data_IF_442272693027
#
_entry.id   IF_442272693027
#
_cell.length_a   1.000
_cell.length_b   1.000
_cell.length_c   1.000
_cell.angle_alpha   90.00
_cell.angle_beta   90.00
_cell.angle_gamma   90.00
#
_symmetry.space_group_name_H-M   'P 1'
#
loop_
_entity.id
_entity.type
_entity.pdbx_description
1 polymer ?
#
# COMPACT_ATOMS: atom_id res chain seq x y z
N UNK A 1 10.17 -7.73 21.80
CA UNK A 1 9.29 -6.84 21.36
C UNK A 1 9.87 -5.74 20.59
N UNK A 2 10.32 -5.62 19.17
CA UNK A 2 10.97 -4.75 18.95
C UNK A 2 9.77 -3.39 18.35
N UNK A 3 9.86 -2.15 19.03
CA UNK A 3 8.99 -1.38 19.70
C UNK A 3 9.71 -0.05 17.85
N UNK A 4 8.87 0.17 17.54
CA UNK A 4 9.02 1.53 16.99
C UNK A 4 8.31 2.73 17.43
N UNK A 5 9.09 4.31 17.57
CA UNK A 5 7.95 4.85 18.04
C UNK A 5 8.23 6.17 17.10
N UNK A 6 6.48 6.76 16.39
CA UNK A 6 6.45 7.40 15.88
C UNK A 6 5.81 9.13 16.52
N UNK A 7 6.65 10.19 16.35
CA UNK A 7 6.44 11.10 16.65
C UNK A 7 5.15 11.85 16.02
N UNK A 8 4.56 12.00 16.43
CA UNK A 8 3.57 13.38 15.84
C UNK A 8 4.21 14.60 16.39
N UNK A 9 3.72 15.79 15.09
CA UNK A 9 4.32 17.22 15.18
C UNK A 9 3.69 18.01 16.24
N UNK A 10 2.41 17.05 17.13
CA UNK A 10 1.10 18.23 17.87
C UNK A 10 1.44 18.27 19.43
N UNK A 11 1.09 19.20 20.31
CA UNK A 11 0.69 19.05 21.30
C UNK A 11 -0.08 18.65 21.79
N UNK A 12 -0.21 17.86 23.16
CA UNK A 12 -1.36 17.36 23.60
C UNK A 12 -2.32 18.73 24.08
N UNK A 13 -3.76 18.69 23.98
CA UNK A 13 -4.36 19.41 23.92
C UNK A 13 -4.67 20.04 22.66
N UNK A 14 -4.90 19.33 21.39
CA UNK A 14 -5.27 19.77 20.14
C UNK A 14 -5.99 18.47 20.06
N UNK A 15 -7.27 18.43 20.08
CA UNK A 15 -8.61 17.91 19.76
C UNK A 15 -7.99 16.74 18.52
N UNK A 16 -6.91 17.37 17.34
CA UNK A 16 -6.57 16.07 16.53
C UNK A 16 -5.58 15.12 17.02
N UNK A 17 -4.60 15.78 18.10
CA UNK A 17 -4.27 14.61 18.49
C UNK A 17 -4.47 13.07 19.47
N UNK A 18 -5.44 13.95 20.20
CA UNK A 18 -6.77 12.48 20.67
C UNK A 18 -7.48 12.22 19.92
N UNK A 19 -7.67 12.60 18.98
CA UNK A 19 -8.92 11.59 17.82
C UNK A 19 -7.64 10.84 17.22
N UNK A 20 -6.45 11.14 16.86
CA UNK A 20 -5.69 10.51 16.25
C UNK A 20 -4.74 8.70 16.76
N UNK A 21 -4.97 9.44 17.93
CA UNK A 21 -4.39 7.84 18.68
C UNK A 21 -5.51 7.58 19.31
N UNK A 22 -6.55 7.45 19.43
CA UNK A 22 -7.59 7.14 20.10
C UNK A 22 -8.19 5.88 18.38
N UNK A 23 -8.04 6.61 17.51
CA UNK A 23 -8.54 5.59 16.08
C UNK A 23 -7.35 5.04 15.50
N UNK A 24 -6.66 5.00 15.85
CA UNK A 24 -5.45 4.46 15.67
C UNK A 24 -5.26 3.02 16.58
N UNK A 25 -5.42 3.40 18.14
CA UNK A 25 -5.91 2.16 19.13
C UNK A 25 -6.71 1.65 18.48
N UNK A 26 -7.77 2.25 18.13
CA UNK A 26 -9.13 1.11 18.03
C UNK A 26 -9.08 0.42 16.86
N UNK A 27 -8.59 0.80 15.81
CA UNK A 27 -8.63 0.40 14.71
C UNK A 27 -7.58 -0.59 14.80
N UNK A 28 -6.26 -0.62 15.21
CA UNK A 28 -5.05 -1.63 15.28
C UNK A 28 -5.46 -2.62 15.68
N UNK A 29 -6.18 -2.62 16.95
CA UNK A 29 -6.60 -3.75 17.96
C UNK A 29 -7.53 -4.43 17.34
N UNK A 30 -8.32 -4.42 16.50
CA UNK A 30 -9.03 -4.84 15.57
C UNK A 30 -8.84 -5.23 14.03
N UNK A 31 -7.54 -4.65 13.29
CA UNK A 31 -7.28 -5.14 12.13
C UNK A 31 -6.01 -5.77 12.09
N UNK A 32 -5.24 -6.84 11.78
CA UNK A 32 -3.77 -6.98 11.79
C UNK A 32 -3.17 -6.75 10.19
N UNK A 33 -4.20 -6.27 9.77
CA UNK A 33 -3.62 -5.83 8.07
C UNK A 33 -3.23 -4.28 8.52
N UNK A 34 -3.68 -3.35 10.06
CA UNK A 34 -2.78 -2.44 10.04
C UNK A 34 -1.89 -2.86 11.13
N UNK A 35 -0.91 -1.45 11.21
CA UNK A 35 0.30 -1.57 12.23
C UNK A 35 -0.57 -1.31 13.46
N UNK A 36 -0.19 -2.69 14.32
CA UNK A 36 -0.24 -2.51 15.33
C UNK A 36 0.09 -1.55 16.31
N UNK A 37 -0.62 -0.86 17.21
CA UNK A 37 -0.15 0.39 18.40
C UNK A 37 -0.58 -0.08 19.68
N UNK A 38 0.42 0.34 20.44
CA UNK A 38 0.31 -0.88 21.81
C UNK A 38 -0.16 0.50 22.80
N UNK A 39 -0.06 1.61 22.64
CA UNK A 39 -0.02 2.78 23.59
C UNK A 39 0.53 4.19 23.06
N UNK A 40 0.32 5.27 23.94
CA UNK A 40 0.89 6.31 23.56
C UNK A 40 2.37 6.29 25.10
N UNK A 41 3.44 7.02 24.90
CA UNK A 41 4.51 7.47 25.45
C UNK A 41 4.85 8.89 25.06
N UNK A 42 5.84 9.05 26.22
CA UNK A 42 6.22 10.96 25.83
C UNK A 42 7.68 10.71 25.69
N UNK A 43 8.43 12.10 24.70
CA UNK A 43 9.68 12.21 24.78
C UNK A 43 10.20 13.17 25.68
N UNK A 44 11.05 12.35 26.60
CA UNK A 44 11.34 13.35 28.33
C UNK A 44 12.06 14.45 27.63
N UNK A 45 12.67 14.79 26.37
CA UNK A 45 13.44 15.85 25.94
C UNK A 45 12.50 17.30 25.94
N UNK A 46 11.07 16.72 25.36
CA UNK A 46 10.70 18.32 24.89
C UNK A 46 8.82 17.50 25.34
N UNK A 47 8.61 16.67 25.51
CA UNK A 47 7.33 16.40 26.34
C UNK A 47 6.41 16.07 25.08
N UNK A 48 7.04 16.01 24.06
CA UNK A 48 5.81 15.59 22.64
C UNK A 48 5.59 13.85 23.13
N UNK A 49 3.83 13.89 22.83
CA UNK A 49 3.18 12.69 22.69
C UNK A 49 3.98 11.50 21.26
N UNK A 50 4.13 10.12 21.76
CA UNK A 50 4.48 9.16 20.71
C UNK A 50 3.79 8.07 20.94
N UNK A 51 3.28 7.61 19.19
CA UNK A 51 2.56 6.35 19.52
C UNK A 51 3.45 5.13 19.30
N UNK A 52 3.09 4.18 20.49
CA UNK A 52 4.46 2.95 20.50
C UNK A 52 3.78 1.92 19.52
N UNK A 53 4.39 1.19 18.70
CA UNK A 53 4.01 0.52 17.71
C UNK A 53 4.48 -0.47 17.09
N UNK A 54 4.26 -1.43 16.13
CA UNK A 54 5.17 -2.82 15.64
C UNK A 54 6.26 -2.12 15.05
N UNK A 55 7.68 -2.29 15.35
CA UNK A 55 8.61 -1.97 14.46
C UNK A 55 8.49 -2.52 12.88
N UNK A 56 8.27 -1.92 11.73
CA UNK A 56 8.76 -2.49 10.31
C UNK A 56 10.09 -1.98 9.75
N UNK A 57 10.31 -2.69 8.62
CA UNK A 57 11.90 -2.76 8.01
C UNK A 57 11.53 -1.37 7.35
N UNK A 58 11.04 -0.64 6.26
CA UNK A 58 10.76 0.56 5.59
C UNK A 58 9.22 0.91 5.67
N UNK A 59 9.40 1.90 4.32
CA UNK A 59 8.41 2.12 3.90
C UNK A 59 8.09 1.95 2.62
N UNK A 60 6.89 2.00 2.07
CA UNK A 60 6.68 1.35 1.06
C UNK A 60 7.60 2.19 -0.43
N UNK A 61 7.47 3.59 -0.25
CA UNK A 61 7.83 4.35 -1.22
C UNK A 61 9.66 3.80 -1.05
N UNK A 62 10.62 3.62 0.26
CA UNK A 62 11.64 3.47 -0.08
C UNK A 62 11.64 2.01 -0.28
N UNK A 63 10.62 1.09 -0.14
CA UNK A 63 11.09 -0.02 -0.87
C UNK A 63 10.92 -0.53 -2.46
N UNK A 64 10.22 0.53 -2.99
CA UNK A 64 9.66 0.52 -4.18
C UNK A 64 11.37 1.26 -4.82
N UNK A 65 11.78 2.00 -4.49
CA UNK A 65 13.45 2.94 -4.89
C UNK A 65 14.60 1.76 -4.87
N UNK A 66 14.42 1.44 -4.02
CA UNK A 66 15.30 -0.09 -3.79
C UNK A 66 15.10 -1.21 -4.78
N UNK A 67 14.12 -1.72 -4.90
CA UNK A 67 13.79 -2.62 -5.09
C UNK A 67 12.66 -2.78 -6.45
N UNK A 68 12.12 -2.09 -7.31
CA UNK A 68 11.26 -1.92 -8.33
C UNK A 68 11.83 -2.78 -9.11
N UNK A 69 12.66 -2.31 -9.85
CA UNK A 69 13.22 -3.75 -11.01
C UNK A 69 13.23 -4.85 -10.81
N UNK A 70 13.65 -5.34 -9.68
CA UNK A 70 13.16 -6.36 -9.36
C UNK A 70 12.21 -7.04 -8.87
N UNK A 71 10.94 -6.55 -8.45
CA UNK A 71 9.91 -6.89 -7.94
C UNK A 71 9.14 -7.61 -9.65
N UNK A 72 8.60 -8.57 -9.41
CA UNK A 72 7.45 -9.22 -10.31
C UNK A 72 6.33 -8.55 -10.44
N UNK A 73 5.02 -9.08 -10.94
CA UNK A 73 3.83 -8.63 -11.27
C UNK A 73 3.47 -9.45 -9.89
N UNK A 74 3.30 -10.58 -9.60
CA UNK A 74 2.71 -10.73 -8.72
C UNK A 74 2.81 -10.59 -7.34
N UNK A 75 3.99 -10.04 -7.21
CA UNK A 75 4.47 -9.43 -5.87
C UNK A 75 3.92 -7.64 -5.63
N UNK A 76 4.18 -7.13 -7.11
CA UNK A 76 3.10 -5.81 -7.21
C UNK A 76 2.12 -5.82 -6.37
N UNK A 77 0.94 -7.06 -7.18
CA UNK A 77 -0.32 -7.31 -7.45
C UNK A 77 -0.68 -7.60 -5.93
N UNK A 78 0.16 -8.56 -4.88
CA UNK A 78 0.30 -8.85 -3.65
C UNK A 78 0.29 -7.64 -2.69
N UNK A 79 1.03 -6.57 -2.71
CA UNK A 79 1.38 -5.21 -2.23
C UNK A 79 -0.32 -4.91 -2.37
N UNK A 80 -0.93 -4.47 -3.50
CA UNK A 80 -1.72 -4.03 -3.70
C UNK A 80 -2.86 -4.11 -3.39
N UNK A 81 -3.46 -6.14 -2.89
CA UNK A 81 -3.81 -6.39 -2.16
C UNK A 81 -4.11 -6.45 -1.00
N UNK A 82 -2.57 -6.65 -0.31
CA UNK A 82 -2.57 -6.16 1.51
C UNK A 82 -3.34 -4.83 1.59
N UNK A 83 -2.86 -3.87 0.61
CA UNK A 83 -3.29 -2.05 1.04
C UNK A 83 -4.93 -2.52 0.89
N UNK A 84 -5.47 -2.60 -0.09
CA UNK A 84 -7.23 -2.44 -0.15
C UNK A 84 -7.34 -3.71 0.69
N UNK A 85 -7.40 -4.55 1.34
CA UNK A 85 -7.55 -5.12 2.39
C UNK A 85 -7.43 -4.17 3.43
N UNK A 86 -6.59 -3.71 4.18
CA UNK A 86 -6.54 -2.60 5.01
C UNK A 86 -7.21 -2.11 4.98
N UNK A 87 -7.51 -1.32 3.67
CA UNK A 87 -8.55 -0.37 3.76
C UNK A 87 -9.84 -0.69 4.00
N UNK A 88 -10.65 -1.94 3.17
CA UNK A 88 -11.45 -2.16 3.36
C UNK A 88 -11.75 -2.29 5.18
N UNK A 89 -10.83 -2.95 5.81
CA UNK A 89 -10.82 -3.01 7.45
C UNK A 89 -11.59 -1.61 7.92
N UNK A 90 -10.54 -0.10 7.44
CA UNK A 90 -10.63 1.44 8.00
C UNK A 90 -12.59 1.68 7.33
N UNK A 91 -12.64 1.12 6.14
CA UNK A 91 -14.00 1.27 5.61
C UNK A 91 -14.79 0.73 6.41
N UNK A 92 -15.03 -0.55 6.72
CA UNK A 92 -15.60 -1.44 7.85
C UNK A 92 -16.20 -0.98 9.47
N UNK A 93 -14.98 -0.05 9.61
CA UNK A 93 -15.03 0.81 10.95
C UNK A 93 -16.23 2.13 10.63
N UNK A 94 -16.39 2.74 9.19
CA UNK A 94 -16.67 3.32 9.22
C UNK A 94 -16.04 4.97 9.06
N UNK A 95 -14.94 4.59 8.38
CA UNK A 95 -13.66 5.81 8.44
C UNK A 95 -13.29 5.83 7.16
N UNK A 96 -12.74 7.14 6.98
CA UNK A 96 -12.09 6.73 5.74
C UNK A 96 -10.67 7.44 6.37
N UNK A 97 -9.70 7.12 5.38
CA UNK A 97 -8.03 7.41 5.94
C UNK A 97 -7.70 8.63 5.77
N UNK A 98 -7.94 9.17 4.88
CA UNK A 98 -8.24 11.18 4.03
C UNK A 98 -6.28 11.21 3.79
N UNK A 99 -5.35 10.52 4.19
CA UNK A 99 -3.79 10.61 3.61
C UNK A 99 -3.28 9.28 3.20
N UNK A 100 -4.01 8.57 2.46
CA UNK A 100 -3.38 7.57 2.03
C UNK A 100 -2.24 7.69 0.93
N UNK A 101 -0.95 7.63 1.17
CA UNK A 101 0.16 7.62 0.29
C UNK A 101 1.76 6.64 0.40
N UNK A 102 2.44 6.08 0.15
CA UNK A 102 3.01 5.53 -0.23
C UNK A 102 4.07 5.47 1.42
N UNK A 103 3.89 6.44 1.75
CA UNK A 103 5.10 6.68 3.00
C UNK A 103 4.09 6.41 4.55
N UNK A 104 2.98 6.30 4.04
CA UNK A 104 2.19 5.76 4.99
C UNK A 104 1.93 4.48 4.99
N UNK A 105 2.34 3.82 4.03
CA UNK A 105 2.65 2.41 3.84
C UNK A 105 3.48 1.63 4.07
N UNK A 106 3.54 1.05 5.44
CA UNK A 106 4.72 0.27 5.72
C UNK A 106 5.10 -0.95 5.30
N UNK A 107 6.08 -1.43 4.85
CA UNK A 107 6.22 -3.15 4.82
C UNK A 107 7.61 -3.83 5.74
N UNK A 108 7.06 -4.94 6.07
CA UNK A 108 8.01 -6.11 6.26
C UNK A 108 8.44 -6.82 5.59
N UNK A 109 9.82 -6.68 5.25
CA UNK A 109 10.44 -7.17 4.31
C UNK A 109 10.41 -9.20 4.05
N UNK A 110 11.02 -9.41 5.35
CA UNK A 110 10.41 -10.87 6.02
C UNK A 110 9.22 -11.38 5.60
N UNK A 111 8.41 -11.16 5.95
CA UNK A 111 6.90 -11.57 5.54
C UNK A 111 6.48 -11.15 4.18
N UNK A 112 7.46 -10.25 3.43
CA UNK A 112 6.41 -9.72 2.18
C UNK A 112 4.82 -8.78 2.14
N UNK A 113 4.65 -8.04 3.65
CA UNK A 113 3.21 -7.92 3.83
C UNK A 113 3.51 -6.47 3.62
N UNK A 114 2.66 -5.66 3.61
CA UNK A 114 2.07 -4.33 3.80
C UNK A 114 1.08 -3.96 4.27
N UNK A 115 1.33 -3.08 5.35
CA UNK A 115 0.25 -2.45 6.32
C UNK A 115 0.00 -1.10 6.04
N UNK A 116 -1.14 -0.56 6.23
CA UNK A 116 -1.66 0.64 6.55
C UNK A 116 -1.20 0.98 7.66
N UNK A 117 -0.62 2.62 8.08
CA UNK A 117 0.03 3.25 9.00
C UNK A 117 -0.72 4.96 9.21
N UNK A 118 0.02 5.70 10.00
CA UNK A 118 -1.05 6.77 9.88
C UNK A 118 -2.84 7.32 10.05
N UNK A 119 -3.12 6.52 10.90
CA UNK A 119 -5.03 7.14 11.09
C UNK A 119 -4.86 8.50 11.38
N UNK A 120 -4.32 9.34 11.66
CA UNK A 120 -4.00 10.52 12.11
C UNK A 120 -5.32 11.38 11.51
N UNK A 121 -5.55 11.47 10.25
CA UNK A 121 -6.62 12.22 9.95
C UNK A 121 -7.80 11.10 10.01
N UNK A 122 -7.79 10.07 10.13
CA UNK A 122 -9.11 8.95 9.58
C UNK A 122 -10.00 9.44 10.61
N UNK A 123 -11.15 9.43 10.06
CA UNK A 123 -12.50 9.61 10.96
C UNK A 123 -13.70 9.46 9.96
N UNK A 124 -14.82 9.77 10.65
CA UNK A 124 -16.46 8.85 9.93
C UNK A 124 -16.60 10.11 8.89
N UNK A 125 -17.20 9.38 7.95
CA UNK A 125 -17.47 10.09 6.70
C UNK A 125 -18.47 11.80 6.65
N UNK A 126 -19.33 11.65 7.86
CA UNK A 126 -20.25 12.70 8.21
C UNK A 126 -19.55 13.37 8.97
N UNK A 127 -18.37 13.61 9.56
CA UNK A 127 -17.61 14.42 10.11
C UNK A 127 -16.36 15.46 9.13
N UNK A 128 -16.55 16.40 8.62
CA UNK A 128 -16.09 16.24 7.20
C UNK A 128 -14.00 17.68 7.84
N UNK A 129 -13.38 17.63 7.52
CA UNK A 129 -12.22 17.99 7.82
C UNK A 129 -12.75 19.65 7.60
N UNK A 130 -11.92 20.76 8.72
CA UNK A 130 -12.16 22.19 8.34
C UNK A 130 -11.05 22.45 6.70
N UNK A 131 -10.04 21.62 7.06
CA UNK A 131 -9.14 21.98 5.63
C UNK A 131 -8.84 20.48 4.90
N UNK A 132 -8.38 20.99 3.64
CA UNK A 132 -7.62 19.73 2.73
C UNK A 132 -6.48 19.64 3.27
N UNK A 133 -6.27 18.21 4.03
CA UNK A 133 -5.15 17.52 3.87
C UNK A 133 -4.73 16.67 3.25
N UNK A 134 -3.29 16.03 3.24
CA UNK A 134 -2.76 14.80 2.44
C UNK A 134 -1.54 15.06 1.20
N UNK A 135 -1.40 14.05 0.76
CA UNK A 135 0.19 14.76 -0.06
C UNK A 135 -0.78 14.82 -1.29
N UNK A 136 -0.51 15.96 -2.02
CA UNK A 136 -1.27 16.37 -3.15
C UNK A 136 -1.15 15.36 -4.58
N UNK A 137 -0.58 14.44 -4.48
CA UNK A 137 -0.38 13.53 -5.92
C UNK A 137 -1.59 12.73 -5.45
N UNK A 138 -1.80 12.40 -4.30
CA UNK A 138 -3.28 11.05 -3.82
C UNK A 138 -4.49 11.67 -3.64
N UNK A 139 -4.51 13.34 -3.56
CA UNK A 139 -5.49 13.84 -2.93
C UNK A 139 -6.75 13.91 -4.42
N UNK A 140 -8.00 13.40 -3.93
CA UNK A 140 -8.96 13.15 -5.23
C UNK A 140 -9.04 14.73 -5.81
N UNK A 141 -9.99 14.74 -6.72
CA UNK A 141 -10.16 15.74 -7.98
C UNK A 141 -11.04 16.99 -7.19
N UNK A 142 -11.96 16.02 -6.62
CA UNK A 142 -13.44 16.44 -5.76
C UNK A 142 -12.97 16.96 -4.12
N UNK A 143 -11.71 16.32 -3.89
CA UNK A 143 -11.30 16.98 -2.68
C UNK A 143 -10.26 18.30 -2.71
N UNK A 144 -9.77 17.96 -3.82
CA UNK A 144 -9.10 19.41 -4.31
C UNK A 144 -9.91 20.84 -4.34
N UNK A 145 -11.01 20.95 -4.89
CA UNK A 145 -11.76 21.94 -5.53
C UNK A 145 -12.76 21.94 -3.63
N UNK A 146 -12.04 21.32 -2.80
CA UNK A 146 -13.15 21.49 -1.63
C UNK A 146 -14.31 21.20 -1.16
N UNK A 147 -14.55 19.82 -1.95
CA UNK A 147 -15.95 19.06 -1.61
C UNK A 147 -15.62 18.08 -0.66
N UNK A 148 -16.39 17.64 0.24
CA UNK A 148 -16.44 16.28 1.16
C UNK A 148 -14.87 15.04 0.93
N UNK A 149 -14.25 14.54 2.11
CA UNK A 149 -13.46 13.50 1.28
C UNK A 149 -14.53 12.47 2.04
N UNK A 150 -14.72 11.61 1.05
CA UNK A 150 -15.69 10.19 0.80
C UNK A 150 -14.87 9.04 1.11
N UNK A 151 -15.37 7.72 1.26
CA UNK A 151 -15.00 6.50 0.88
C UNK A 151 -14.61 6.14 -0.56
N UNK A 152 -14.76 7.36 -1.52
CA UNK A 152 -14.22 7.19 -2.76
C UNK A 152 -12.92 7.96 -3.04
N UNK A 153 -12.81 8.52 -2.58
CA UNK A 153 -11.57 9.84 -2.44
C UNK A 153 -10.08 8.56 -1.73
N UNK A 154 -10.68 8.18 -1.19
CA UNK A 154 -9.74 6.99 -0.62
C UNK A 154 -9.33 5.82 -1.85
N UNK A 155 -10.47 5.53 -2.19
CA UNK A 155 -10.07 4.60 -3.62
C UNK A 155 -9.26 5.30 -5.00
N UNK A 156 -9.05 6.73 -4.71
CA UNK A 156 -8.34 7.35 -5.81
C UNK A 156 -6.89 7.41 -5.00
N UNK A 157 -6.63 7.93 -3.92
CA UNK A 157 -5.76 7.38 -3.71
C UNK A 157 -5.32 6.04 -4.00
N UNK A 158 -5.83 5.01 -3.51
CA UNK A 158 -5.70 3.76 -3.94
C UNK A 158 -4.96 3.41 -5.53
N UNK A 159 -5.28 4.09 -6.32
CA UNK A 159 -5.36 4.23 -8.12
C UNK A 159 -3.90 5.10 -8.02
N UNK A 160 -3.50 5.76 -7.70
CA UNK A 160 -2.16 6.79 -7.05
C UNK A 160 -0.94 5.42 -6.96
N UNK A 161 -1.30 4.72 -5.55
CA UNK A 161 -0.64 4.05 -5.13
C UNK A 161 -0.08 2.78 -5.91
N UNK A 162 -1.19 2.38 -6.51
CA UNK A 162 -0.99 1.44 -8.12
C UNK A 162 -0.11 2.18 -8.98
N UNK A 163 -0.11 3.41 -9.23
CA UNK A 163 0.67 3.76 -10.17
C UNK A 163 1.96 3.81 -9.94
N UNK A 164 2.45 4.02 -8.55
CA UNK A 164 3.58 4.27 -7.88
C UNK A 164 3.95 3.33 -7.83
N UNK A 165 3.54 1.81 -7.92
CA UNK A 165 3.77 0.18 -7.58
C UNK A 165 4.45 0.43 -8.49
N UNK A 166 3.54 0.30 -10.12
CA UNK A 166 3.60 0.13 -11.40
C UNK A 166 5.00 0.56 -11.73
N UNK A 167 5.56 1.79 -11.28
CA UNK A 167 6.09 3.01 -12.04
C UNK A 167 7.42 2.65 -11.35
N UNK A 168 7.36 2.48 -9.80
CA UNK A 168 8.59 2.63 -9.20
C UNK A 168 8.86 4.17 -8.42
N UNK A 169 7.85 5.04 -8.93
CA UNK A 169 8.28 6.26 -8.59
C UNK A 169 7.09 7.30 -7.73
N UNK A 170 7.08 7.73 -7.43
CA UNK A 170 6.38 9.14 -6.60
C UNK A 170 5.27 9.60 -8.07
N UNK A 171 3.70 9.68 -8.05
CA UNK A 171 2.95 10.08 -8.82
C UNK A 171 3.52 11.64 -9.40
N UNK A 172 3.44 12.15 -10.64
CA UNK A 172 4.01 13.47 -10.28
C UNK A 172 5.36 13.96 -9.96
N UNK A 173 6.41 12.43 -9.93
CA UNK A 173 7.55 13.67 -9.56
C UNK A 173 8.24 14.57 -10.34
N UNK A 174 7.86 14.71 -11.65
CA UNK A 174 8.43 15.40 -12.43
C UNK A 174 7.53 16.89 -12.54
N UNK A 175 6.69 17.15 -11.64
CA UNK A 175 6.19 18.24 -11.14
C UNK A 175 6.43 19.30 -10.12
N UNK A 176 6.24 20.32 -9.88
CA UNK A 176 5.91 21.44 -8.56
C UNK A 176 4.78 20.48 -7.90
N UNK A 177 4.97 20.63 -6.94
CA UNK A 177 3.58 19.88 -5.59
C UNK A 177 2.81 21.58 -5.18
N UNK A 178 2.31 22.40 -6.25
CA UNK A 178 1.76 23.77 -5.85
C UNK A 178 0.24 23.68 -6.78
N UNK A 179 -0.20 24.86 -6.67
CA UNK A 179 -1.93 24.96 -6.97
C UNK A 179 -1.81 24.77 -8.49
N UNK A 180 -0.35 24.81 -9.25
CA UNK A 180 -0.81 24.20 -10.59
C UNK A 180 -0.74 22.93 -11.03
N UNK A 181 -0.43 22.40 -10.11
CA UNK A 181 -0.23 20.95 -10.56
C UNK A 181 -1.81 20.55 -9.77
N UNK A 182 -2.62 21.22 -8.67
CA UNK A 182 -3.89 20.58 -8.49
C UNK A 182 -4.98 20.68 -9.27
N UNK A 183 -4.72 22.42 -9.83
CA UNK A 183 -5.44 22.53 -11.12
C UNK A 183 -4.97 21.46 -12.36
N UNK A 184 -4.57 21.34 -12.66
CA UNK A 184 -4.16 20.14 -13.48
C UNK A 184 -4.78 18.96 -13.30
N UNK A 185 -4.97 18.21 -12.12
CA UNK A 185 -5.33 17.41 -11.82
C UNK A 185 -6.93 17.37 -11.71
N UNK A 186 -7.46 18.50 -11.75
CA UNK A 186 -8.80 18.79 -11.55
C UNK A 186 -8.98 19.03 -12.98
N UNK A 187 -8.12 19.07 -13.74
CA UNK A 187 -8.65 19.00 -14.92
C UNK A 187 -8.28 17.68 -16.19
N UNK A 188 -8.21 17.21 -15.20
CA UNK A 188 -7.69 15.84 -15.70
C UNK A 188 -6.52 15.11 -16.08
N UNK A 189 -5.59 15.92 -15.63
CA UNK A 189 -4.45 15.27 -15.81
C UNK A 189 -4.20 13.52 -14.90
N UNK A 190 -3.71 13.23 -15.87
CA UNK A 190 -3.04 11.86 -14.76
C UNK A 190 -1.76 11.37 -15.43
N UNK A 191 -0.93 10.32 -14.61
CA UNK A 191 -0.09 9.97 -14.43
C UNK A 191 0.04 9.24 -15.92
N UNK A 192 1.41 9.26 -16.70
CA UNK A 192 1.36 8.33 -18.01
C UNK A 192 1.80 7.19 -17.44
N UNK A 193 0.67 5.79 -18.32
CA UNK A 193 0.75 4.83 -18.30
C UNK A 193 2.21 4.06 -18.69
N UNK A 194 2.79 3.40 -17.69
CA UNK A 194 4.10 2.45 -17.81
C UNK A 194 3.51 1.37 -18.85
N UNK A 195 4.50 1.33 -19.81
CA UNK A 195 4.73 -0.12 -20.84
C UNK A 195 4.73 -1.06 -20.22
N UNK A 196 4.31 -2.48 -20.75
CA UNK A 196 4.19 -3.43 -19.42
C UNK A 196 3.48 -3.63 -18.49
N UNK A 197 2.41 -2.58 -18.05
CA UNK A 197 1.83 -2.56 -17.06
C UNK A 197 0.51 -3.72 -17.65
N UNK A 198 0.32 -5.02 -16.58
CA UNK A 198 -0.92 -5.99 -17.09
C UNK A 198 -1.73 -4.73 -17.55
N UNK A 199 -2.75 -5.39 -18.38
CA UNK A 199 -4.31 -4.72 -18.67
C UNK A 199 -4.99 -4.71 -17.61
N UNK A 200 -5.24 -6.12 -16.97
CA UNK A 200 -6.56 -6.06 -16.20
C UNK A 200 -6.08 -4.84 -14.78
N UNK A 201 -4.70 -4.73 -14.76
CA UNK A 201 -3.93 -3.88 -13.57
C UNK A 201 -4.46 -2.28 -13.84
N UNK A 202 -4.44 -2.17 -15.06
CA UNK A 202 -4.04 -0.81 -15.85
C UNK A 202 -5.52 -0.29 -15.47
N UNK A 203 -6.43 -1.51 -16.26
CA UNK A 203 -7.92 -1.05 -16.31
C UNK A 203 -8.99 -0.60 -14.94
N UNK A 204 -8.58 -1.87 -13.98
CA UNK A 204 -8.46 -1.46 -12.58
C UNK A 204 -8.20 -0.08 -12.27
N UNK A 205 -6.62 -0.14 -12.21
CA UNK A 205 -6.21 1.57 -11.70
C UNK A 205 -6.78 2.64 -12.55
N UNK A 206 -7.58 2.60 -14.03
CA UNK A 206 -8.28 3.70 -14.38
C UNK A 206 -9.29 3.93 -13.96
N UNK A 207 -10.18 3.04 -13.42
CA UNK A 207 -11.16 2.83 -12.89
C UNK A 207 -11.56 3.52 -11.72
N UNK A 208 -10.22 3.43 -10.67
CA UNK A 208 -10.02 4.21 -9.60
C UNK A 208 -9.85 4.81 -9.53
N UNK A 209 -9.05 5.78 -10.82
CA UNK A 209 -8.22 7.29 -10.59
C UNK A 209 -9.87 8.47 -11.37
N UNK A 210 -11.22 7.82 -11.70
CA UNK A 210 -11.71 8.76 -12.46
C UNK A 210 -12.17 9.70 -11.74
N UNK A 211 -12.42 11.00 -12.42
CA UNK A 211 -12.82 11.92 -11.95
C UNK A 211 -14.02 12.27 -11.11
N UNK A 212 -14.93 11.11 -11.59
CA UNK A 212 -16.40 11.58 -11.25
C UNK A 212 -16.52 10.14 -10.07
N UNK A 213 -16.31 10.73 -8.64
CA UNK A 213 -16.27 9.73 -7.62
C UNK A 213 -17.27 8.54 -8.13
N UNK A 214 -18.56 9.06 -8.12
CA UNK A 214 -19.51 7.67 -8.61
C UNK A 214 -19.07 6.72 -9.53
N UNK A 215 -18.62 7.03 -10.30
CA UNK A 215 -18.31 5.96 -11.28
C UNK A 215 -16.53 4.73 -10.57
N UNK A 216 -16.09 5.47 -9.45
CA UNK A 216 -14.86 4.75 -9.31
C UNK A 216 -16.09 3.27 -8.54
N UNK A 217 -15.05 2.31 -8.64
CA UNK A 217 -15.61 0.98 -7.81
C UNK A 217 -15.88 1.27 -6.05
N UNK A 218 -16.72 0.56 -5.13
CA UNK A 218 -16.40 0.56 -3.81
C UNK A 218 -15.44 -0.60 -3.28
N UNK A 219 -15.20 -0.26 -1.64
CA UNK A 219 -13.91 -0.94 -1.31
C UNK A 219 -14.38 -2.36 -1.64
N UNK A 220 -15.68 -3.09 -1.63
CA UNK A 220 -15.82 -4.12 -1.85
C UNK A 220 -15.57 -4.92 -2.96
N UNK A 221 -16.06 -4.25 -4.53
CA UNK A 221 -15.99 -4.38 -5.46
C UNK A 221 -14.51 -3.96 -5.59
N UNK A 222 -13.75 -3.15 -5.56
CA UNK A 222 -12.47 -3.15 -5.74
C UNK A 222 -11.67 -4.28 -5.22
N UNK A 223 -11.59 -4.86 -3.59
CA UNK A 223 -11.49 -5.79 -2.85
C UNK A 223 -11.41 -7.48 -3.86
N UNK A 224 -12.61 -7.34 -4.66
CA UNK A 224 -13.27 -8.43 -5.49
C UNK A 224 -11.62 -8.54 -6.38
N UNK A 225 -12.11 -7.57 -7.19
CA UNK A 225 -11.50 -7.17 -8.86
C UNK A 225 -9.81 -7.96 -8.48
N UNK A 226 -9.39 -6.86 -7.33
CA UNK A 226 -8.14 -7.21 -7.20
C UNK A 226 -6.94 -9.16 -6.96
N UNK A 227 -8.05 -9.15 -6.22
CA UNK A 227 -8.43 -11.06 -5.64
C UNK A 227 -8.35 -11.57 -6.44
N UNK A 228 -8.98 -11.35 -7.67
CA UNK A 228 -8.91 -12.15 -9.22
C UNK A 228 -8.13 -12.05 -9.76
N UNK A 229 -7.37 -10.79 -9.74
CA UNK A 229 -6.16 -10.57 -10.72
C UNK A 229 -4.68 -11.11 -10.07
N UNK A 230 -5.02 -11.37 -8.16
CA UNK A 230 -4.42 -12.23 -7.68
C UNK A 230 -3.83 -13.28 -8.05
N UNK A 231 -5.06 -13.72 -7.60
CA UNK A 231 -5.23 -15.64 -7.89
C UNK A 231 -4.50 -15.69 -9.37
N UNK A 232 -5.05 -15.07 -10.27
CA UNK A 232 -4.14 -15.45 -11.86
C UNK A 232 -2.79 -15.62 -12.09
N UNK A 233 -2.30 -14.22 -11.28
CA UNK A 233 -0.99 -14.29 -10.91
C UNK A 233 0.30 -14.80 -10.14
N UNK A 234 -0.82 -15.26 -9.04
CA UNK A 234 -0.07 -16.30 -8.33
C UNK A 234 -0.29 -17.72 -8.68
N UNK A 235 -1.34 -18.24 -9.39
CA UNK A 235 -1.30 -19.45 -10.05
C UNK A 235 -0.98 -19.79 -11.49
N UNK A 236 -0.31 -18.28 -12.07
CA UNK A 236 1.08 -18.47 -12.94
C UNK A 236 2.31 -18.58 -12.47
N UNK A 237 2.86 -18.76 -11.59
CA UNK A 237 4.11 -18.74 -11.75
C UNK A 237 4.46 -19.88 -10.79
N UNK A 238 3.12 -20.79 -10.14
CA UNK A 238 3.69 -21.89 -9.52
C UNK A 238 3.34 -22.80 -10.75
N UNK A 239 2.62 -22.71 -11.85
CA UNK A 239 3.01 -23.43 -13.17
C UNK A 239 4.56 -23.80 -13.84
N UNK A 240 4.75 -22.26 -13.75
CA UNK A 240 6.13 -22.15 -14.00
C UNK A 240 7.18 -23.13 -13.31
N UNK A 241 7.23 -22.98 -11.80
CA UNK A 241 8.13 -23.58 -11.33
C UNK A 241 8.18 -25.38 -11.19
N UNK A 242 6.81 -25.78 -11.29
CA UNK A 242 6.07 -26.89 -11.22
C UNK A 242 7.00 -27.46 -12.82
N UNK A 243 7.00 -26.81 -13.67
CA UNK A 243 6.96 -27.43 -15.04
C UNK A 243 8.66 -26.85 -15.14
N UNK A 244 9.35 -26.35 -14.86
CA UNK A 244 11.02 -26.70 -14.47
C UNK A 244 11.31 -27.82 -13.77
N UNK A 245 10.60 -28.27 -12.41
CA UNK A 245 10.93 -29.68 -11.92
C UNK A 245 10.87 -30.81 -12.23
N UNK A 246 9.83 -30.84 -13.66
CA UNK A 246 9.60 -31.55 -14.62
C UNK A 246 10.62 -31.77 -15.51
N UNK A 247 11.40 -30.70 -15.98
CA UNK A 247 12.48 -30.37 -17.01
C UNK A 247 13.90 -31.22 -16.53
N UNK A 248 14.17 -30.50 -15.39
CA UNK A 248 15.48 -30.84 -14.53
C UNK A 248 15.42 -32.55 -14.69
N UNK A 249 14.54 -33.26 -14.23
CA UNK A 249 14.74 -34.44 -14.26
C UNK A 249 14.74 -35.68 -15.62
N UNK A 250 15.19 -34.94 -16.95
CA UNK A 250 14.75 -35.46 -17.99
C UNK A 250 16.46 -35.95 -18.46
N UNK A 251 16.93 -35.08 -17.90
CA UNK A 251 18.97 -34.70 -18.57
C UNK A 251 19.63 -35.02 -17.49
N UNK A 252 19.35 -36.57 -16.87
CA UNK A 252 20.88 -36.65 -16.45
C UNK A 252 21.59 -38.19 -16.87
N UNK A 253 22.33 -38.15 -17.90
CA UNK A 253 23.18 -39.19 -18.36
C UNK A 253 23.79 -40.47 -17.01
N UNK A 254 22.99 -41.42 -17.13
CA UNK A 254 23.90 -42.61 -16.02
C UNK A 254 25.10 -42.63 -16.34
N UNK A 255 25.57 -42.22 -15.69
CA UNK A 255 27.14 -42.68 -15.54
C UNK A 255 27.43 -43.94 -14.27
N UNK A 256 27.36 -45.40 -14.88
CA UNK A 256 27.43 -46.09 -14.62
C UNK A 256 29.11 -46.19 -14.05
N UNK A 257 29.06 -46.71 -13.07
CA UNK A 257 30.52 -46.74 -11.86
C UNK A 257 30.75 -48.28 -11.97
N UNK A 258 31.39 -48.98 -12.80
CA UNK A 258 31.95 -50.07 -12.26
C UNK A 258 32.76 -50.49 -10.53
N UNK A 259 32.38 -50.84 -9.99
CA UNK A 259 33.16 -51.31 -9.10
C UNK A 259 33.90 -52.29 -9.15
N UNK A 260 35.90 -52.82 -9.54
CA UNK A 260 36.39 -53.27 -9.32
C UNK A 260 37.11 -53.77 -7.98
N UNK A 261 36.77 -54.83 -7.46
CA UNK A 261 37.07 -55.56 -6.29
C UNK A 261 38.59 -55.37 -6.52
N UNK A 262 39.39 -55.63 -6.10
CA UNK A 262 40.65 -56.15 -6.54
C UNK A 262 41.12 -56.53 -5.00
N UNK A 263 41.60 -58.38 -5.11
CA UNK A 263 41.89 -58.57 -4.30
C UNK A 263 43.30 -58.53 -3.79
N UNK A 264 43.50 -58.50 -2.62
CA UNK A 264 44.91 -58.69 -1.81
C UNK A 264 45.61 -60.31 -2.17
N UNK A 265 46.96 -59.68 -2.46
CA UNK A 265 48.30 -60.58 -2.40
C UNK A 265 49.23 -60.05 -1.86
#
# INVERSE_FOLDING_TARGET
MITALRTFPFRLGSTFFDFTAKSHLTISNRCPEIVQCYGLTQDPSNGSYMLVMNKTDTDLRKYLQQNHNQLAWKERIQIVADIILALLRVHNENAIHRDLHSGNILFMVFDSRSFISDLGFCGPANKPLKSIYGNLPYIAPEVIIGKEQTFKSDIYSIAMLMWEISSGRPPFINYEHNYDLAMNIVNGIRPKIIPGTPLEYKDLMIQCWDADPSKRPDIITLRSKIREINYFYQSKSNQSEENNHFTVNLLTPIFLITIKVGHCK
#
